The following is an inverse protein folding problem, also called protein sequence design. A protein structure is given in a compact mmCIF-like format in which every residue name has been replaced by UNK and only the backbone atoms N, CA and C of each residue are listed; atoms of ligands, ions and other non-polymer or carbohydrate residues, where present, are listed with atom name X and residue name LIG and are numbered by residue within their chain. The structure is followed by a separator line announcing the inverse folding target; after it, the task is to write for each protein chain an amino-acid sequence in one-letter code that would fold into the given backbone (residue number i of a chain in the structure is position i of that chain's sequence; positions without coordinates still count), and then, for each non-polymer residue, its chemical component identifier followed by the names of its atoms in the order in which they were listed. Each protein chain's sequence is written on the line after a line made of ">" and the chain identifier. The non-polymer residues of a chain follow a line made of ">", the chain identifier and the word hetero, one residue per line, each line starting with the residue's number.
data_IF_885970784191
#
_entry.id   IF_885970784191
#
_cell.length_a   1.000
_cell.length_b   1.000
_cell.length_c   1.000
_cell.angle_alpha   90.00
_cell.angle_beta   90.00
_cell.angle_gamma   90.00
#
_symmetry.space_group_name_H-M   'P 1'
#
loop_
_entity.id
_entity.type
_entity.pdbx_description
1 polymer ?
#
# COMPACT_ATOMS: atom_id res chain seq x y z
N UNK A 1 20.20 11.98 27.46
CA UNK A 1 20.85 11.06 27.14
C UNK A 1 20.28 10.35 26.11
N UNK A 2 19.26 11.12 25.77
CA UNK A 2 18.14 10.82 24.43
C UNK A 2 18.55 11.96 22.87
N UNK A 3 19.57 12.98 23.17
CA UNK A 3 19.37 14.02 22.13
C UNK A 3 20.83 13.26 21.32
N UNK A 4 21.77 12.09 21.38
CA UNK A 4 22.81 11.99 20.47
C UNK A 4 22.01 10.41 19.34
N UNK A 5 20.74 10.13 19.76
CA UNK A 5 20.01 9.00 19.31
C UNK A 5 19.44 9.25 18.03
N UNK A 6 18.50 10.76 18.35
CA UNK A 6 17.96 11.22 17.04
C UNK A 6 18.64 11.61 16.30
N UNK A 7 19.80 12.45 16.51
CA UNK A 7 20.85 12.84 15.41
C UNK A 7 21.24 11.59 14.32
N UNK A 8 21.57 10.72 15.09
CA UNK A 8 22.01 9.64 14.01
C UNK A 8 21.11 8.83 12.99
N UNK A 9 19.76 8.78 14.10
CA UNK A 9 18.61 8.32 12.84
C UNK A 9 17.76 9.03 12.07
N UNK A 10 18.01 10.49 12.28
CA UNK A 10 17.65 11.37 11.37
C UNK A 10 18.82 11.21 10.16
N UNK A 11 20.12 11.01 10.54
CA UNK A 11 21.51 11.29 9.10
C UNK A 11 21.00 10.06 8.22
N UNK A 12 20.30 8.77 9.29
CA UNK A 12 20.23 7.68 8.26
C UNK A 12 18.77 7.30 7.59
N UNK A 13 17.76 8.03 8.17
CA UNK A 13 16.97 8.58 7.00
C UNK A 13 17.26 9.46 5.83
N UNK A 14 17.86 10.34 6.10
CA UNK A 14 18.54 11.45 5.06
C UNK A 14 19.11 10.12 3.89
N UNK A 15 19.84 9.66 3.73
CA UNK A 15 20.04 8.51 3.19
C UNK A 15 19.96 7.74 2.45
N UNK A 16 18.69 7.01 3.63
CA UNK A 16 17.36 6.41 2.83
C UNK A 16 16.43 6.90 1.99
N UNK A 17 16.11 8.50 2.29
CA UNK A 17 15.36 9.21 1.16
C UNK A 17 16.23 9.68 0.02
N UNK A 18 17.28 9.84 -0.36
CA UNK A 18 18.11 10.76 -0.97
C UNK A 18 18.20 9.17 -2.18
N UNK A 19 18.90 8.20 -1.64
CA UNK A 19 18.97 6.61 -2.85
C UNK A 19 17.12 5.77 -2.76
N UNK A 20 16.10 6.29 -2.57
CA UNK A 20 14.85 5.67 -2.77
C UNK A 20 14.73 7.44 -3.55
N UNK A 21 14.93 8.33 -3.67
CA UNK A 21 14.58 9.61 -4.76
C UNK A 21 15.27 9.20 -5.69
N UNK A 22 16.77 9.24 -5.85
CA UNK A 22 17.37 8.75 -7.06
C UNK A 22 16.77 7.57 -7.91
N UNK A 23 16.27 6.37 -7.32
CA UNK A 23 15.78 5.24 -7.73
C UNK A 23 14.54 5.47 -8.28
N UNK A 24 13.54 6.30 -7.25
CA UNK A 24 12.12 6.57 -8.00
C UNK A 24 11.89 8.02 -8.86
N UNK A 25 12.92 8.44 -8.61
CA UNK A 25 13.11 9.51 -10.36
C UNK A 25 12.83 8.97 -11.62
N UNK A 26 13.34 7.96 -11.92
CA UNK A 26 13.85 7.32 -13.52
C UNK A 26 13.24 6.27 -13.30
N UNK A 27 12.23 5.70 -11.89
CA UNK A 27 11.72 4.70 -12.24
C UNK A 27 9.93 5.03 -12.55
N UNK A 28 9.57 6.77 -12.01
CA UNK A 28 8.44 6.95 -11.92
C UNK A 28 8.12 7.54 -13.38
N UNK A 29 9.27 7.99 -14.08
CA UNK A 29 8.65 8.25 -15.42
C UNK A 29 8.25 7.35 -16.46
N UNK A 30 9.26 5.83 -16.44
CA UNK A 30 8.56 4.71 -16.84
C UNK A 30 7.00 3.97 -16.03
N UNK A 31 7.14 4.09 -14.86
CA UNK A 31 5.63 3.86 -14.29
C UNK A 31 4.54 5.04 -15.13
N UNK A 32 5.09 5.95 -15.66
CA UNK A 32 2.87 6.60 -16.13
C UNK A 32 3.01 6.04 -16.95
N UNK A 33 3.62 5.53 -17.87
CA UNK A 33 3.13 4.92 -19.35
C UNK A 33 2.69 3.34 -18.84
N UNK A 34 3.36 2.49 -18.24
CA UNK A 34 3.19 0.97 -17.70
C UNK A 34 1.70 1.61 -16.99
N UNK A 35 1.56 2.37 -15.99
CA UNK A 35 0.41 2.71 -15.24
C UNK A 35 -1.15 3.13 -15.52
N UNK A 36 -0.99 3.25 -16.79
CA UNK A 36 -1.65 4.04 -17.60
C UNK A 36 -2.18 2.89 -18.49
N UNK A 37 -1.67 1.96 -19.10
CA UNK A 37 -1.88 0.39 -19.46
C UNK A 37 -2.66 -0.46 -18.37
N UNK A 38 -2.03 -0.68 -17.28
CA UNK A 38 -2.23 -1.40 -16.29
C UNK A 38 -3.37 -0.65 -15.40
N UNK A 39 -3.59 0.49 -15.42
CA UNK A 39 -4.81 1.27 -15.17
C UNK A 39 -6.28 1.04 -16.19
N UNK A 40 -5.71 0.68 -17.53
CA UNK A 40 -7.13 0.24 -18.45
C UNK A 40 -7.41 -1.41 -18.15
N UNK A 41 -6.84 -2.25 -18.04
CA UNK A 41 -6.87 -3.76 -17.09
C UNK A 41 -7.04 -3.64 -16.06
N UNK A 42 -6.80 -3.19 -15.23
CA UNK A 42 -7.01 -2.95 -13.53
C UNK A 42 -8.55 -2.37 -13.22
N UNK A 43 -8.76 -1.39 -14.01
CA UNK A 43 -10.42 -0.92 -14.32
C UNK A 43 -11.03 -2.04 -14.64
N UNK A 44 -11.23 -3.08 -15.48
CA UNK A 44 -11.59 -3.79 -15.77
C UNK A 44 -11.99 -5.52 -14.85
N UNK A 45 -10.59 -5.44 -14.42
CA UNK A 45 -10.49 -6.48 -13.38
C UNK A 45 -11.15 -6.33 -11.69
N UNK A 46 -10.87 -4.75 -11.74
CA UNK A 46 -11.14 -4.12 -10.32
C UNK A 46 -13.10 -4.32 -10.59
N UNK A 47 -13.53 -3.74 -11.80
CA UNK A 47 -15.04 -3.71 -11.72
C UNK A 47 -15.32 -5.13 -11.32
N UNK A 48 -14.89 -6.29 -12.47
CA UNK A 48 -15.42 -7.65 -11.26
C UNK A 48 -14.91 -8.20 -10.00
N UNK A 49 -13.92 -7.64 -9.68
CA UNK A 49 -13.78 -7.84 -7.70
C UNK A 49 -14.78 -7.41 -7.17
N UNK A 50 -15.23 -5.40 -7.46
CA UNK A 50 -15.72 -4.77 -6.78
C UNK A 50 -16.83 -5.36 -7.01
N UNK A 51 -17.74 -5.89 -7.85
CA UNK A 51 -19.03 -6.44 -7.97
C UNK A 51 -19.05 -7.47 -7.15
N UNK A 52 -18.40 -8.46 -7.16
CA UNK A 52 -18.23 -9.69 -6.35
C UNK A 52 -18.14 -9.44 -4.85
N UNK A 53 -17.26 -8.57 -4.29
CA UNK A 53 -17.68 -7.50 -2.94
C UNK A 53 -18.62 -7.30 -2.74
N UNK A 54 -19.39 -6.65 -3.73
CA UNK A 54 -19.99 -6.09 -3.04
C UNK A 54 -21.80 -7.18 -3.24
N UNK A 55 -21.74 -7.70 -4.13
CA UNK A 55 -22.87 -9.23 -3.78
C UNK A 55 -22.68 -9.82 -2.32
N UNK A 56 -21.11 -10.19 -2.17
CA UNK A 56 -21.33 -10.45 -0.77
C UNK A 56 -21.44 -9.47 0.61
N UNK A 57 -21.18 -8.71 0.25
CA UNK A 57 -21.56 -7.44 1.28
C UNK A 57 -23.20 -7.47 1.77
N UNK A 58 -23.93 -7.12 0.02
CA UNK A 58 -25.16 -7.36 0.29
C UNK A 58 -26.21 -8.65 0.13
N UNK A 59 -25.65 -9.79 0.31
CA UNK A 59 -26.02 -11.05 0.86
C UNK A 59 -25.74 -11.38 2.18
N UNK A 60 -24.62 -10.76 2.59
CA UNK A 60 -23.84 -11.46 3.73
C UNK A 60 -22.94 -10.35 4.55
N UNK A 61 -23.48 -9.44 5.43
CA UNK A 61 -23.24 -8.49 5.35
C UNK A 61 -22.05 -8.94 6.66
N UNK A 62 -22.36 -9.63 7.87
CA UNK A 62 -21.72 -9.89 8.56
C UNK A 62 -19.99 -10.30 8.22
N UNK A 63 -20.47 -11.53 7.33
CA UNK A 63 -19.06 -12.40 6.81
C UNK A 63 -18.08 -11.21 6.04
N UNK A 64 -18.78 -10.49 5.11
CA UNK A 64 -17.87 -9.07 4.69
C UNK A 64 -17.28 -7.73 5.74
N UNK A 65 -17.67 -8.19 6.88
CA UNK A 65 -17.05 -7.18 8.22
C UNK A 65 -16.38 -7.69 8.75
N UNK A 66 -16.51 -9.06 9.00
CA UNK A 66 -15.47 -10.34 9.72
C UNK A 66 -14.46 -10.25 8.65
N UNK A 67 -14.35 -10.50 7.42
CA UNK A 67 -12.91 -10.21 6.64
C UNK A 67 -12.86 -8.82 6.40
N UNK A 68 -13.78 -7.94 6.32
CA UNK A 68 -12.94 -6.69 6.50
C UNK A 68 -11.80 -6.23 7.81
N UNK A 69 -12.40 -6.63 9.08
CA UNK A 69 -11.67 -6.46 10.09
C UNK A 69 -10.54 -7.71 10.05
N UNK A 70 -10.48 -8.40 10.02
CA UNK A 70 -9.69 -9.72 9.47
C UNK A 70 -8.51 -9.19 9.03
N UNK A 71 -8.87 -9.37 7.92
CA UNK A 71 -7.63 -8.32 6.83
C UNK A 71 -6.93 -6.90 7.47
N UNK A 72 -7.96 -6.08 7.63
CA UNK A 72 -7.06 -4.89 8.80
C UNK A 72 -6.56 -5.47 9.87
N UNK A 73 -6.63 -6.57 10.35
CA UNK A 73 -6.17 -7.13 11.77
C UNK A 73 -4.59 -7.30 11.45
N UNK A 74 -4.65 -8.10 10.06
CA UNK A 74 -3.66 -8.77 9.68
C UNK A 74 -2.90 -7.77 9.14
N UNK A 75 -2.98 -6.88 8.48
CA UNK A 75 -1.89 -5.92 7.39
C UNK A 75 -1.50 -4.86 8.74
N UNK A 76 -2.71 -4.28 10.16
CA UNK A 76 -1.87 -3.77 11.40
C UNK A 76 -0.69 -4.73 12.02
N UNK A 77 -0.85 -5.61 11.45
CA UNK A 77 -0.23 -6.95 12.92
C UNK A 77 0.73 -6.50 12.18
N UNK A 78 1.19 -6.79 10.65
CA UNK A 78 2.32 -7.09 9.93
C UNK A 78 3.08 -5.40 9.92
N UNK A 79 2.67 -4.49 10.01
CA UNK A 79 3.17 -3.12 10.22
C UNK A 79 3.51 -2.86 11.51
N UNK A 80 2.74 -3.30 12.56
CA UNK A 80 3.37 -2.91 13.39
C UNK A 80 4.44 -3.76 14.54
N UNK A 81 5.18 -4.75 13.52
CA UNK A 81 6.04 -4.94 13.48
C UNK A 81 7.24 -4.48 12.52
N UNK A 82 7.25 -3.32 12.31
CA UNK A 82 8.42 -2.39 11.83
C UNK A 82 8.01 -0.94 13.39
#
# INVERSE_FOLDING_TARGET
>A
MMEKTEGTVQKWAGKAQDAVGEMTGDAGTQLEGKARELAGRTQQSYGELLNMVRDCASERPFATVAVAVGAGFLLGALMSRR
#
